data_IF_192342001932
#
_entry.id   IF_192342001932
#
_cell.length_a   1.000
_cell.length_b   1.000
_cell.length_c   1.000
_cell.angle_alpha   90.00
_cell.angle_beta   90.00
_cell.angle_gamma   90.00
#
_symmetry.space_group_name_H-M   'P 1'
#
loop_
_entity.id
_entity.type
_entity.pdbx_description
1 polymer ?
#
# COMPACT_ATOMS: atom_id res chain seq x y z
N UNK A 1 -7.78 -10.92 -3.66
CA UNK A 1 -7.54 -9.77 -3.46
C UNK A 1 -5.77 -9.72 -3.33
N UNK A 2 -5.26 -9.23 -4.14
CA UNK A 2 -3.86 -8.98 -4.11
C UNK A 2 -3.35 -8.45 -2.72
N UNK A 3 -4.03 -7.50 -2.02
CA UNK A 3 -3.73 -7.37 -0.72
C UNK A 3 -4.83 -7.63 0.07
N UNK A 4 -4.24 -7.12 1.62
CA UNK A 4 -5.26 -7.61 2.25
C UNK A 4 -6.51 -6.40 3.01
N UNK A 5 -6.92 -6.16 4.02
CA UNK A 5 -7.67 -4.93 4.19
C UNK A 5 -6.35 -3.93 5.25
N UNK A 6 -5.42 -4.44 5.97
CA UNK A 6 -4.57 -3.86 6.44
C UNK A 6 -3.83 -3.54 5.61
N UNK A 7 -3.41 -4.11 4.48
CA UNK A 7 -1.96 -3.64 3.06
C UNK A 7 -3.31 -2.11 2.61
N UNK A 8 -4.27 -2.22 2.27
CA UNK A 8 -5.07 -1.74 2.05
C UNK A 8 -5.50 -0.05 2.33
N UNK A 9 -5.89 -0.34 4.07
CA UNK A 9 -5.82 0.77 4.68
C UNK A 9 -4.13 1.16 4.92
N UNK A 10 -3.22 0.59 5.38
CA UNK A 10 -2.16 0.68 5.38
C UNK A 10 -1.55 1.82 4.24
N UNK A 11 -1.94 1.60 2.55
CA UNK A 11 -1.76 2.41 1.20
C UNK A 11 -2.58 3.41 1.39
N UNK A 12 -4.06 3.44 1.99
CA UNK A 12 -4.75 4.72 2.45
C UNK A 12 -4.55 5.48 2.96
N UNK A 13 -2.88 5.52 3.76
CA UNK A 13 -2.55 6.66 4.47
C UNK A 13 -1.27 7.61 3.74
N UNK A 14 -1.04 7.17 2.57
CA UNK A 14 -0.12 7.48 2.09
C UNK A 14 -0.55 8.18 0.45
N UNK A 15 0.59 8.73 -0.44
CA UNK A 15 -0.37 8.72 -1.64
C UNK A 15 -0.25 7.62 -2.91
N UNK A 16 -1.79 7.30 -3.18
CA UNK A 16 -2.11 6.68 -3.95
C UNK A 16 -1.82 6.91 -5.52
N UNK A 17 -1.62 7.92 -6.08
CA UNK A 17 -1.73 8.61 -7.36
C UNK A 17 -1.05 7.86 -8.14
N UNK A 18 0.24 7.32 -7.61
CA UNK A 18 1.10 6.45 -8.43
C UNK A 18 1.78 5.24 -7.94
N UNK A 19 1.82 4.47 -8.26
CA UNK A 19 2.74 3.00 -7.78
C UNK A 19 4.18 2.96 -7.32
N UNK A 20 4.89 3.91 -8.06
CA UNK A 20 6.30 4.78 -7.34
C UNK A 20 6.01 5.39 -6.35
N UNK A 21 4.74 6.36 -6.25
CA UNK A 21 5.36 7.82 -5.39
C UNK A 21 4.82 6.80 -4.22
N UNK A 22 3.67 5.63 -4.11
CA UNK A 22 3.43 4.88 -3.01
C UNK A 22 4.43 4.17 -2.70
N UNK A 23 5.19 3.55 -2.94
CA UNK A 23 6.46 3.03 -2.57
C UNK A 23 7.89 3.43 -2.31
N UNK A 24 8.10 4.65 -2.58
CA UNK A 24 8.57 6.18 -2.34
C UNK A 24 8.50 6.46 -0.79
N UNK A 25 7.27 7.21 -0.88
CA UNK A 25 6.62 7.38 0.60
C UNK A 25 6.80 6.25 1.71
N UNK A 26 6.43 4.88 1.15
CA UNK A 26 6.63 3.89 2.13
C UNK A 26 7.98 3.29 2.46
N UNK A 27 8.48 3.59 1.67
CA UNK A 27 10.58 3.60 2.03
C UNK A 27 10.82 4.69 2.71
N UNK A 28 10.47 5.95 2.52
CA UNK A 28 11.01 6.85 3.46
C UNK A 28 10.29 6.80 4.69
N UNK A 29 9.60 5.82 5.47
CA UNK A 29 9.34 5.77 6.47
C UNK A 29 9.97 5.23 7.00
N UNK A 30 10.19 6.01 8.68
CA UNK A 30 11.47 5.72 9.49
C UNK A 30 11.03 3.99 10.53
N UNK A 31 11.31 3.02 9.62
CA UNK A 31 11.37 1.68 10.03
C UNK A 31 11.21 1.05 11.31
N UNK A 32 12.42 1.87 12.38
CA UNK A 32 12.86 1.80 12.79
C UNK A 32 12.07 2.64 14.35
N UNK A 33 11.09 3.42 13.90
CA UNK A 33 9.88 3.64 14.64
C UNK A 33 8.64 3.38 14.46
N UNK A 34 8.79 2.01 13.76
CA UNK A 34 7.35 1.17 13.49
C UNK A 34 7.71 -0.04 14.32
N UNK A 35 6.79 -0.77 14.90
CA UNK A 35 6.89 -2.29 15.52
C UNK A 35 6.70 -2.71 14.64
N UNK A 36 7.29 -4.01 14.76
CA UNK A 36 7.81 -5.46 14.05
C UNK A 36 6.57 -5.67 13.23
N UNK A 37 5.29 -5.35 13.83
CA UNK A 37 4.21 -6.06 13.15
C UNK A 37 3.90 -4.90 12.20
N UNK A 38 3.74 -4.05 12.46
CA UNK A 38 3.71 -2.30 11.32
C UNK A 38 5.08 -2.54 10.28
N UNK A 39 6.50 -2.79 10.52
CA UNK A 39 7.38 -2.80 9.60
C UNK A 39 7.39 -4.11 8.50
N UNK A 40 6.78 -5.53 8.68
CA UNK A 40 6.19 -6.31 8.60
C UNK A 40 5.73 -6.25 7.37
N UNK A 41 4.13 -5.83 7.81
CA UNK A 41 3.28 -4.95 7.07
C UNK A 41 3.46 -4.20 5.66
N UNK A 42 4.17 -3.12 5.77
CA UNK A 42 5.06 -2.36 5.46
C UNK A 42 6.26 -2.88 4.21
N UNK A 43 6.73 -3.75 4.78
CA UNK A 43 7.51 -4.37 3.58
C UNK A 43 6.80 -5.65 2.81
N UNK A 44 5.78 -6.64 3.45
CA UNK A 44 5.63 -6.84 2.03
C UNK A 44 4.18 -6.34 1.68
N UNK A 45 3.96 -5.56 1.85
CA UNK A 45 3.09 -4.03 0.82
C UNK A 45 4.34 -3.88 -0.46
N UNK A 46 5.09 -3.27 -0.03
CA UNK A 46 6.30 -2.92 -0.69
C UNK A 46 6.57 -3.66 -1.73
N UNK A 47 6.71 -4.83 -1.41
CA UNK A 47 7.14 -6.05 -2.11
C UNK A 47 6.23 -6.46 -3.18
N UNK A 48 4.97 -6.29 -2.63
CA UNK A 48 3.66 -6.70 -3.94
C UNK A 48 3.84 -5.35 -5.01
N UNK A 49 3.59 -4.56 -4.12
CA UNK A 49 4.18 -3.16 -5.71
C UNK A 49 4.91 -2.85 -5.64
N UNK A 50 6.55 -3.53 -6.07
CA UNK A 50 7.18 -3.56 -6.76
C UNK A 50 7.23 -5.00 -7.75
N UNK A 51 6.46 -5.85 -7.42
CA UNK A 51 6.21 -6.99 -8.17
C UNK A 51 5.14 -6.55 -9.02
N UNK A 52 4.36 -5.81 -9.25
CA UNK A 52 3.30 -5.57 -9.80
C UNK A 52 3.48 -4.56 -10.50
N UNK A 53 2.80 -4.27 -12.21
CA UNK A 53 3.02 -3.26 -12.94
C UNK A 53 2.38 -2.03 -12.73
N UNK A 54 2.44 -0.66 -13.14
CA UNK A 54 2.24 0.43 -13.10
C UNK A 54 0.23 0.41 -13.83
N UNK A 55 -0.03 -0.43 -14.85
CA UNK A 55 -1.17 -0.82 -15.53
C UNK A 55 -1.86 -1.51 -14.54
N UNK A 56 -1.23 -3.01 -13.47
CA UNK A 56 -1.93 -3.52 -12.33
C UNK A 56 -2.44 -2.52 -11.33
N UNK A 57 -1.64 -1.74 -10.99
CA UNK A 57 -2.11 -0.79 -9.84
C UNK A 57 -2.87 0.26 -10.32
N UNK A 58 -2.81 0.75 -11.81
CA UNK A 58 -4.47 1.74 -12.05
C UNK A 58 -5.67 0.86 -12.25
N UNK A 59 -5.32 -0.55 -12.75
CA UNK A 59 -6.32 -1.02 -12.51
C UNK A 59 -6.95 -1.60 -10.92
N UNK A 60 -6.39 -1.54 -10.31
CA UNK A 60 -6.51 -1.71 -8.84
C UNK A 60 -7.14 -0.39 -8.25
N UNK A 61 -8.17 0.20 -8.48
CA UNK A 61 -9.10 1.21 -7.47
C UNK A 61 -9.10 0.81 -5.98
N UNK A 62 -8.00 1.03 -5.43
CA UNK A 62 -8.20 1.47 -3.94
C UNK A 62 -8.77 2.46 -3.38
N UNK A 63 -9.90 1.81 -3.15
CA UNK A 63 -11.35 2.71 -2.43
C UNK A 63 -11.33 2.28 -0.80
N UNK A 64 -11.19 2.99 -0.18
CA UNK A 64 -11.41 2.48 1.31
C UNK A 64 -12.78 1.60 1.35
N UNK A 65 -12.97 1.32 2.06
CA UNK A 65 -14.39 0.22 2.32
C UNK A 65 -15.29 0.76 2.51
N UNK A 66 -15.34 1.91 3.25
CA UNK A 66 -16.34 2.95 3.18
C UNK A 66 -16.88 3.62 2.24
N UNK A 67 -16.44 3.39 0.91
CA UNK A 67 -17.41 3.83 -0.31
C UNK A 67 -17.75 2.77 -1.37
N UNK A 68 -18.22 1.00 -0.90
CA UNK A 68 -17.77 0.17 -1.42
C UNK A 68 -19.80 -0.07 -1.21
N UNK A 69 -20.31 0.66 -0.43
CA UNK A 69 -21.65 0.72 -0.20
C UNK A 69 -22.68 1.49 -1.46
N UNK A 70 -22.97 0.55 -2.06
CA UNK A 70 -24.19 0.75 -3.37
C UNK A 70 -25.20 -0.41 -3.67
#
# INVERSE_FOLDING_TARGET
>A
MIFTVEETNLMCCFDTSSRSKLISEMKNLPINDLDNEMAELLYKTVQKLESMTDAEFDEYYIVPDSLLEA
#
